data_IF_460571221225
#
_entry.id   IF_460571221225
#
_cell.length_a   1.000
_cell.length_b   1.000
_cell.length_c   1.000
_cell.angle_alpha   90.00
_cell.angle_beta   90.00
_cell.angle_gamma   90.00
#
_symmetry.space_group_name_H-M   'P 1'
#
loop_
_entity.id
_entity.type
_entity.pdbx_description
1 polymer ?
#
# COMPACT_ATOMS: atom_id res chain seq x y z
N UNK A 1 -30.28 4.93 -7.76
CA UNK A 1 -30.10 6.26 -6.53
C UNK A 1 -29.45 5.24 -5.25
N UNK A 2 -28.10 6.17 -5.07
CA UNK A 2 -27.88 5.55 -3.81
C UNK A 2 -28.86 6.82 -2.72
N UNK A 3 -29.38 6.20 -2.22
CA UNK A 3 -30.47 6.66 -0.53
C UNK A 3 -28.70 7.12 0.54
N UNK A 4 -28.56 8.26 0.56
CA UNK A 4 -27.65 8.88 1.61
C UNK A 4 -28.02 7.80 3.14
N UNK A 5 -27.25 7.31 3.89
CA UNK A 5 -27.79 7.05 4.72
C UNK A 5 -27.74 7.69 5.90
N UNK A 6 -29.04 7.96 6.19
CA UNK A 6 -29.36 9.31 7.37
C UNK A 6 -28.59 9.48 8.47
N UNK A 7 -28.11 10.58 8.70
CA UNK A 7 -27.44 10.80 10.13
C UNK A 7 -27.86 9.57 11.51
N UNK A 8 -29.21 9.60 11.47
CA UNK A 8 -29.79 8.43 12.42
C UNK A 8 -29.09 6.82 12.24
N UNK A 9 -28.29 6.63 11.15
CA UNK A 9 -27.82 5.39 11.21
C UNK A 9 -26.04 5.28 11.51
N UNK A 10 -25.80 5.96 11.81
CA UNK A 10 -24.35 6.79 12.01
C UNK A 10 -24.62 6.42 13.78
N UNK A 11 -24.14 5.72 14.80
CA UNK A 11 -23.87 5.16 15.94
C UNK A 11 -22.79 5.67 16.27
N UNK A 12 -22.83 7.00 17.03
CA UNK A 12 -20.97 7.49 17.54
C UNK A 12 -20.62 7.42 18.91
N UNK A 13 -19.52 6.33 19.24
CA UNK A 13 -19.59 5.83 20.73
C UNK A 13 -18.60 7.25 20.84
N UNK A 14 -18.91 7.76 22.20
CA UNK A 14 -17.64 8.14 22.57
C UNK A 14 -16.70 7.58 23.93
N UNK A 15 -15.32 7.61 23.54
CA UNK A 15 -14.78 7.00 24.71
C UNK A 15 -14.35 8.06 25.94
N UNK A 16 -13.92 7.37 27.41
CA UNK A 16 -13.18 8.55 27.93
C UNK A 16 -11.87 8.57 27.72
N UNK A 17 -11.35 8.02 26.71
CA UNK A 17 -9.91 8.23 26.26
C UNK A 17 -9.61 8.84 25.15
N UNK A 18 -8.96 9.70 24.61
CA UNK A 18 -8.21 9.87 23.35
C UNK A 18 -7.64 8.85 21.91
N UNK A 19 -8.50 7.14 22.86
CA UNK A 19 -7.80 6.36 21.79
C UNK A 19 -7.73 6.54 20.35
N UNK A 20 -8.90 7.05 20.07
CA UNK A 20 -9.32 6.96 18.10
C UNK A 20 -8.83 8.62 17.86
N UNK A 21 -8.84 9.73 18.10
CA UNK A 21 -8.24 11.25 18.41
C UNK A 21 -7.19 10.98 17.29
N UNK A 22 -7.71 10.38 16.51
CA UNK A 22 -6.55 10.15 15.19
C UNK A 22 -6.79 10.48 13.61
N UNK A 23 -6.47 11.17 12.83
CA UNK A 23 -6.44 11.61 11.91
C UNK A 23 -5.08 11.47 10.56
N UNK A 24 -5.21 10.79 9.81
CA UNK A 24 -4.09 10.50 8.71
C UNK A 24 -3.09 9.23 9.50
N UNK A 25 -3.81 8.32 10.10
CA UNK A 25 -3.32 6.89 10.71
C UNK A 25 -3.84 6.42 9.94
N UNK A 26 -3.82 4.75 9.76
CA UNK A 26 -4.55 3.28 9.33
C UNK A 26 -4.68 2.94 10.16
N UNK A 27 -6.00 1.88 10.06
CA UNK A 27 -6.52 0.82 11.01
C UNK A 27 -6.37 -0.85 10.45
N UNK A 28 -6.24 -1.31 10.13
CA UNK A 28 -5.80 -2.90 9.99
C UNK A 28 -6.31 -3.96 11.03
N UNK A 29 -6.94 -4.76 10.94
CA UNK A 29 -7.55 -6.11 11.63
C UNK A 29 -6.76 -7.21 11.50
N UNK A 30 -5.71 -7.69 12.27
CA UNK A 30 -5.28 -8.79 12.72
C UNK A 30 -5.77 -10.02 12.63
N UNK A 31 -5.41 -11.97 12.22
CA UNK A 31 -5.75 -12.78 12.42
C UNK A 31 -6.92 -13.06 13.97
N UNK A 32 -5.75 -12.99 14.46
CA UNK A 32 -6.13 -12.82 16.31
C UNK A 32 -7.59 -11.86 16.03
N UNK A 33 -7.97 -11.19 15.79
CA UNK A 33 -9.09 -10.36 16.21
C UNK A 33 -8.77 -8.94 16.56
N UNK A 34 -7.59 -8.89 16.71
CA UNK A 34 -6.70 -7.51 17.40
C UNK A 34 -7.07 -6.60 16.55
N UNK A 35 -7.02 -4.75 16.33
CA UNK A 35 -7.21 -3.92 15.59
C UNK A 35 -5.66 -3.19 15.94
N UNK A 36 -5.49 -2.59 15.17
CA UNK A 36 -3.93 -1.53 15.34
C UNK A 36 -4.18 -0.05 14.57
N UNK A 37 -4.21 0.87 15.38
CA UNK A 37 -4.50 2.01 14.92
C UNK A 37 -2.73 2.71 14.43
N UNK A 38 -2.74 2.84 13.17
CA UNK A 38 -0.83 2.77 13.09
C UNK A 38 -0.78 4.44 12.56
N UNK A 39 -0.49 4.75 13.70
CA UNK A 39 0.78 6.00 13.53
C UNK A 39 -0.60 7.05 13.32
N UNK A 40 -0.41 8.16 13.10
CA UNK A 40 -1.25 9.33 12.68
C UNK A 40 -1.01 10.59 13.82
N UNK A 41 -2.02 11.69 13.55
CA UNK A 41 -2.07 13.16 14.51
C UNK A 41 -3.25 13.02 15.19
N UNK A 42 -3.75 13.49 16.50
CA UNK A 42 -4.29 14.50 16.59
C UNK A 42 -4.39 15.85 16.47
N UNK A 43 -5.54 15.92 15.73
CA UNK A 43 -5.81 17.45 14.74
C UNK A 43 -7.18 18.07 15.81
N UNK A 44 -6.68 19.11 16.70
CA UNK A 44 -7.92 19.77 17.12
C UNK A 44 -8.20 20.66 16.44
N UNK A 45 -9.55 21.14 16.10
CA UNK A 45 -9.77 22.13 15.55
C UNK A 45 -10.06 21.94 13.76
N UNK A 46 -10.81 22.80 13.16
CA UNK A 46 -10.59 22.86 11.69
C UNK A 46 -9.52 22.89 11.28
N UNK A 47 -9.35 22.15 9.95
CA UNK A 47 -8.27 21.89 9.06
C UNK A 47 -7.88 23.75 8.18
N UNK A 48 -6.42 24.03 8.51
CA UNK A 48 -6.31 24.81 7.87
C UNK A 48 -4.74 24.41 7.36
N UNK A 49 -4.71 25.50 6.50
CA UNK A 49 -3.18 25.00 5.20
C UNK A 49 -1.72 25.09 5.88
N UNK A 50 -1.49 25.57 7.47
CA UNK A 50 -0.44 25.74 8.18
C UNK A 50 -0.83 24.84 9.49
N UNK A 51 -1.89 24.22 9.79
CA UNK A 51 -2.48 23.58 11.25
C UNK A 51 -1.30 22.12 11.01
N UNK A 52 -1.13 22.01 12.79
CA UNK A 52 -0.35 20.57 12.74
C UNK A 52 -0.98 20.15 13.62
N UNK A 53 -1.05 18.56 13.80
CA UNK A 53 -1.41 17.45 14.78
C UNK A 53 -0.48 17.60 15.56
N UNK A 54 -1.25 17.08 17.05
CA UNK A 54 -0.23 16.44 17.94
C UNK A 54 0.43 14.57 17.42
N UNK A 55 1.13 14.03 17.09
CA UNK A 55 1.38 12.75 16.29
C UNK A 55 1.79 12.11 17.97
N UNK A 56 0.81 10.37 17.43
CA UNK A 56 0.79 9.56 18.71
C UNK A 56 2.09 9.09 18.07
N UNK A 57 2.71 8.62 16.73
CA UNK A 57 4.09 8.14 17.11
C UNK A 57 4.13 6.72 17.76
N UNK A 58 2.91 5.95 17.42
CA UNK A 58 2.47 5.15 18.20
C UNK A 58 1.47 3.77 17.08
N UNK A 59 1.55 3.23 17.42
CA UNK A 59 0.55 1.93 17.23
C UNK A 59 -0.52 1.60 18.29
N UNK A 60 -1.22 2.28 17.97
CA UNK A 60 -2.34 2.02 19.21
C UNK A 60 -3.56 0.41 19.15
N UNK A 61 -3.51 -0.30 19.69
CA UNK A 61 -3.84 -1.64 19.78
C UNK A 61 -5.06 -2.08 20.62
N UNK A 62 -6.50 -2.10 20.11
CA UNK A 62 -7.54 -2.57 20.78
C UNK A 62 -8.35 -3.63 20.25
N UNK A 63 -9.55 -4.43 21.07
CA UNK A 63 -10.34 -4.93 20.18
C UNK A 63 -11.39 -5.15 19.39
N UNK A 64 -12.45 -4.49 19.16
CA UNK A 64 -14.07 -4.48 18.65
C UNK A 64 -14.83 -5.32 18.75
N UNK A 65 -15.83 -5.35 19.40
CA UNK A 65 -17.15 -5.78 20.13
C UNK A 65 -17.84 -4.90 19.58
N UNK A 66 -18.33 -5.92 18.15
CA UNK A 66 -19.97 -5.75 17.24
C UNK A 66 -20.99 -6.75 17.23
N UNK A 67 -22.04 -6.76 17.60
CA UNK A 67 -23.09 -7.21 17.70
C UNK A 67 -23.79 -6.33 16.43
N UNK A 68 -24.00 -7.12 15.41
CA UNK A 68 -25.44 -6.10 14.71
C UNK A 68 -26.67 -6.74 15.32
N UNK A 69 -27.93 -5.03 14.79
CA UNK A 69 -28.94 -5.32 15.43
C UNK A 69 -29.91 -6.20 14.59
N UNK A 70 -30.58 -7.71 15.40
CA UNK A 70 -31.82 -7.73 14.73
C UNK A 70 -32.90 -6.80 14.48
N UNK A 71 -33.65 -7.58 13.34
CA UNK A 71 -35.25 -6.68 13.10
C UNK A 71 -35.42 -6.21 14.62
N UNK A 72 -35.55 -5.11 15.25
CA UNK A 72 -35.87 -4.41 15.90
C UNK A 72 -35.18 -4.14 17.18
N UNK A 73 -33.82 -4.53 17.03
CA UNK A 73 -33.12 -4.48 18.13
C UNK A 73 -31.74 -3.66 17.88
N UNK A 74 -31.51 -3.02 18.78
CA UNK A 74 -30.73 -2.10 18.56
C UNK A 74 -28.87 -3.01 17.97
N UNK A 75 -28.11 -2.31 17.44
CA UNK A 75 -26.64 -2.90 17.53
C UNK A 75 -25.83 -2.48 18.25
N UNK A 76 -25.00 -3.31 18.98
CA UNK A 76 -24.17 -3.06 20.08
C UNK A 76 -22.36 -2.79 19.41
N UNK A 77 -21.74 -2.01 20.05
CA UNK A 77 -20.66 -1.55 19.67
C UNK A 77 -19.44 -1.15 20.44
N UNK A 78 -18.48 -1.82 21.02
CA UNK A 78 -17.82 -1.51 22.09
C UNK A 78 -16.34 -1.85 21.50
N UNK A 79 -15.81 -1.41 22.57
CA UNK A 79 -14.27 -1.82 22.13
C UNK A 79 -12.76 -1.52 23.72
N UNK A 80 -12.52 -2.83 23.32
CA UNK A 80 -11.05 -3.14 24.61
C UNK A 80 -10.04 -2.37 24.28
N UNK A 81 -9.42 -1.08 24.74
CA UNK A 81 -7.94 -0.94 24.28
C UNK A 81 -7.08 -1.92 25.09
N UNK A 82 -5.74 -1.91 24.31
CA UNK A 82 -4.66 -3.28 24.80
C UNK A 82 -3.05 -2.49 24.87
N UNK A 83 -2.92 -2.13 24.35
CA UNK A 83 -1.48 -0.99 24.60
C UNK A 83 -1.22 -0.19 23.72
N UNK A 84 -0.63 0.71 23.72
CA UNK A 84 -0.18 1.66 22.65
C UNK A 84 1.97 0.85 22.53
N UNK A 85 2.32 1.27 21.35
CA UNK A 85 3.69 1.11 21.34
C UNK A 85 4.12 1.67 20.24
N UNK A 86 5.49 2.66 20.48
CA UNK A 86 6.12 2.77 22.28
C UNK A 86 5.59 3.73 22.56
N UNK A 87 5.20 3.80 24.10
CA UNK A 87 4.73 4.27 25.02
C UNK A 87 5.67 4.63 25.87
N UNK A 88 6.04 6.40 25.95
CA UNK A 88 5.56 7.04 24.84
C UNK A 88 6.05 7.08 23.10
N UNK A 89 5.09 7.69 22.47
CA UNK A 89 5.04 8.19 21.28
C UNK A 89 6.63 8.35 20.62
N UNK A 90 7.51 7.98 19.60
CA UNK A 90 8.60 8.38 19.34
C UNK A 90 8.76 9.02 17.72
N UNK A 91 8.24 10.07 17.79
CA UNK A 91 8.79 11.27 16.95
C UNK A 91 10.00 11.11 15.67
N UNK A 92 10.89 10.72 16.69
CA UNK A 92 11.96 10.76 15.72
C UNK A 92 12.00 9.25 15.04
N UNK A 93 11.72 8.26 14.84
CA UNK A 93 11.14 6.84 14.31
C UNK A 93 9.69 6.96 13.57
N UNK A 94 8.94 7.20 14.30
CA UNK A 94 7.34 6.89 14.03
C UNK A 94 6.05 7.87 13.76
N UNK A 95 6.60 9.33 13.19
CA UNK A 95 6.02 10.31 13.58
C UNK A 95 5.76 10.02 11.70
N UNK A 96 4.28 10.47 11.61
CA UNK A 96 3.69 10.10 9.76
C UNK A 96 2.27 9.83 9.68
N UNK A 97 1.66 11.05 8.99
CA UNK A 97 0.46 10.46 8.67
C UNK A 97 0.54 10.30 7.16
N UNK A 98 -1.23 10.55 6.65
CA UNK A 98 -1.24 10.21 5.47
C UNK A 98 -0.65 9.07 4.32
N UNK A 99 -0.21 7.43 4.74
CA UNK A 99 0.41 6.99 4.44
C UNK A 99 -0.03 5.72 4.04
N UNK A 100 0.93 4.95 3.33
CA UNK A 100 -0.07 3.70 3.31
C UNK A 100 0.71 2.56 4.17
N UNK A 101 -0.39 1.68 5.09
CA UNK A 101 -0.02 0.50 5.64
C UNK A 101 -0.45 -0.72 4.96
N UNK A 102 -0.23 -1.96 4.88
CA UNK A 102 -0.55 -2.61 4.68
C UNK A 102 -0.11 -4.21 5.52
N UNK A 103 -1.01 -5.48 5.39
CA UNK A 103 -1.20 -5.92 6.11
C UNK A 103 0.38 -6.96 5.38
N UNK A 104 1.52 -7.64 5.57
CA UNK A 104 2.36 -8.19 5.42
C UNK A 104 2.56 -9.82 5.93
N UNK A 105 3.34 -10.40 5.17
CA UNK A 105 3.66 -11.66 5.22
C UNK A 105 5.25 -11.80 5.21
N UNK A 106 5.60 -12.91 6.03
CA UNK A 106 7.61 -12.58 6.32
C UNK A 106 7.88 -14.27 6.52
N UNK A 107 8.66 -14.74 5.77
CA UNK A 107 8.95 -15.86 6.48
C UNK A 107 10.64 -16.09 6.61
N UNK A 108 10.19 -17.22 7.86
CA UNK A 108 11.85 -17.38 8.55
C UNK A 108 12.45 -17.87 7.80
N UNK A 109 14.12 -17.23 7.08
CA UNK A 109 14.97 -17.76 5.99
C UNK A 109 15.40 -19.27 7.01
N UNK A 110 15.20 -19.45 7.88
CA UNK A 110 15.13 -20.87 8.17
C UNK A 110 14.44 -22.27 8.44
N UNK A 111 13.43 -21.48 8.77
CA UNK A 111 12.19 -22.73 8.81
C UNK A 111 11.06 -22.11 7.86
N UNK A 112 11.30 -22.85 6.48
CA UNK A 112 10.32 -22.57 5.23
C UNK A 112 8.61 -22.36 5.86
N UNK A 113 8.64 -23.31 7.13
CA UNK A 113 7.00 -23.57 7.19
C UNK A 113 6.53 -22.60 8.37
N UNK A 114 7.24 -21.59 8.52
CA UNK A 114 7.33 -20.53 9.45
C UNK A 114 6.88 -19.31 8.87
N UNK A 115 5.92 -18.90 8.35
CA UNK A 115 4.97 -17.62 7.79
C UNK A 115 5.01 -17.00 9.37
N UNK A 116 4.95 -15.94 9.43
CA UNK A 116 4.63 -14.77 10.68
C UNK A 116 3.69 -13.44 9.78
N UNK A 117 2.85 -12.98 10.49
CA UNK A 117 1.78 -12.45 10.29
C UNK A 117 2.18 -10.70 10.64
N UNK A 118 2.19 -9.87 9.83
CA UNK A 118 2.38 -8.72 10.73
C UNK A 118 1.78 -7.16 9.30
N UNK A 119 2.25 -6.27 10.01
CA UNK A 119 1.99 -5.23 8.71
C UNK A 119 3.08 -4.20 8.76
N UNK A 120 3.16 -3.81 7.50
CA UNK A 120 4.60 -2.39 6.70
C UNK A 120 3.20 -1.22 6.57
N UNK A 121 4.13 0.08 7.80
CA UNK A 121 3.83 0.71 7.28
C UNK A 121 5.31 1.57 6.35
N UNK A 122 4.70 2.28 5.16
CA UNK A 122 5.78 2.75 4.11
C UNK A 122 5.78 3.89 4.65
N UNK A 123 6.43 4.71 3.52
CA UNK A 123 6.32 6.04 3.39
C UNK A 123 5.34 6.92 4.10
N UNK A 124 5.09 8.32 4.55
CA UNK A 124 4.42 8.82 4.67
C UNK A 124 5.08 10.84 5.10
N UNK A 125 3.66 10.92 5.44
CA UNK A 125 4.39 12.83 5.32
C UNK A 125 4.37 13.74 6.84
N UNK A 126 4.75 14.64 6.94
CA UNK A 126 5.04 15.96 7.47
C UNK A 126 6.49 14.81 8.72
N UNK A 127 8.12 14.52 8.16
CA UNK A 127 8.96 14.31 9.20
C UNK A 127 8.94 15.49 10.36
N UNK A 128 9.73 15.11 11.72
CA UNK A 128 9.21 15.58 12.51
C UNK A 128 10.88 16.45 12.10
N UNK A 129 11.58 17.46 13.34
CA UNK A 129 12.73 18.70 13.30
C UNK A 129 14.03 17.46 13.32
N UNK A 130 13.79 16.50 13.80
CA UNK A 130 14.87 15.04 14.10
C UNK A 130 14.25 13.77 13.51
N UNK A 131 14.96 13.24 12.53
CA UNK A 131 14.81 12.18 12.21
C UNK A 131 15.53 10.64 12.12
N UNK A 132 15.64 9.99 12.56
CA UNK A 132 16.38 8.59 12.71
C UNK A 132 17.15 8.53 11.20
N UNK A 133 18.06 8.51 10.67
CA UNK A 133 18.82 8.01 9.60
C UNK A 133 19.54 6.62 9.59
N UNK A 134 19.38 5.82 11.07
CA UNK A 134 20.19 4.36 11.19
C UNK A 134 21.46 4.74 11.72
N UNK A 135 21.95 5.79 11.45
CA UNK A 135 23.69 6.05 12.01
C UNK A 135 23.52 6.96 13.22
N UNK A 136 22.23 7.11 13.12
CA UNK A 136 21.67 8.42 14.58
C UNK A 136 20.88 9.03 13.89
N UNK A 137 20.61 10.42 14.13
CA UNK A 137 19.52 11.55 14.01
C UNK A 137 20.07 12.50 13.13
N UNK A 138 19.39 13.12 12.33
CA UNK A 138 19.61 14.49 11.30
C UNK A 138 18.74 15.81 11.84
N UNK A 139 18.99 16.66 11.65
CA UNK A 139 18.20 17.52 11.80
C UNK A 139 17.07 17.50 10.11
N UNK A 140 15.96 17.91 10.26
CA UNK A 140 15.29 18.16 9.31
C UNK A 140 14.45 19.40 9.54
N UNK A 141 14.10 19.48 8.08
CA UNK A 141 13.06 20.77 8.12
C UNK A 141 12.07 20.92 8.92
N UNK A 142 11.58 19.48 9.35
CA UNK A 142 10.30 19.33 9.04
C UNK A 142 9.51 19.19 7.87
N UNK A 143 8.23 18.96 7.87
CA UNK A 143 7.37 18.86 6.99
C UNK A 143 7.48 18.31 5.15
N UNK A 144 8.78 16.95 5.74
CA UNK A 144 9.46 16.43 4.58
C UNK A 144 8.40 15.27 4.83
N UNK A 145 9.28 14.16 3.92
CA UNK A 145 8.34 12.59 3.61
C UNK A 145 9.33 11.77 4.13
N UNK A 146 8.84 10.45 4.47
CA UNK A 146 9.32 9.58 5.59
C UNK A 146 9.74 8.23 4.03
N UNK A 147 10.94 7.89 4.04
CA UNK A 147 11.14 7.15 3.19
C UNK A 147 12.05 5.84 3.45
N UNK A 148 11.79 5.48 5.08
CA UNK A 148 11.84 3.82 5.68
C UNK A 148 11.11 3.60 6.08
N UNK A 149 10.50 2.18 5.94
CA UNK A 149 9.50 1.56 6.07
C UNK A 149 9.51 0.95 7.63
N UNK A 150 8.62 1.03 8.27
CA UNK A 150 8.27 0.85 9.67
C UNK A 150 7.60 -0.90 9.67
N UNK A 151 8.52 -2.05 9.83
CA UNK A 151 7.56 -3.37 9.81
C UNK A 151 7.14 -3.34 11.63
N UNK A 152 5.57 -3.59 11.86
CA UNK A 152 4.89 -3.79 12.83
C UNK A 152 5.00 -5.55 13.20
N UNK A 153 5.17 -6.00 14.19
CA UNK A 153 4.28 -7.52 14.61
C UNK A 153 2.83 -7.17 14.86
N UNK A 154 2.79 -8.59 14.69
CA UNK A 154 1.03 -8.94 14.85
C UNK A 154 0.82 -8.49 16.39
N UNK A 155 1.58 -8.58 17.17
CA UNK A 155 1.35 -7.18 18.84
C UNK A 155 1.42 -6.32 18.57
N UNK A 156 1.65 -5.48 17.20
CA UNK A 156 1.50 -3.98 17.23
C UNK A 156 3.26 -3.41 17.56
N UNK A 157 4.35 -4.02 17.48
CA UNK A 157 5.22 -3.73 18.15
C UNK A 157 6.22 -2.93 16.74
N UNK A 158 6.45 -1.52 16.54
CA UNK A 158 6.76 -1.24 15.18
C UNK A 158 8.54 -1.30 15.63
N UNK A 159 9.10 -1.34 14.19
CA UNK A 159 10.85 -1.44 13.94
C UNK A 159 11.10 -0.49 12.84
N UNK A 160 11.41 0.27 12.85
CA UNK A 160 12.00 1.11 11.26
C UNK A 160 12.94 0.09 10.96
N UNK A 161 12.90 -0.32 9.46
CA UNK A 161 14.13 -0.48 8.54
C UNK A 161 15.14 0.68 8.02
N UNK A 162 16.35 -0.53 8.26
CA UNK A 162 17.02 1.10 7.52
C UNK A 162 17.97 1.62 8.60
N UNK A 163 17.37 1.59 9.57
CA UNK A 163 18.14 2.25 10.84
C UNK A 163 19.72 2.01 11.53
N UNK A 164 20.33 1.05 10.40
CA UNK A 164 21.29 1.12 10.94
C UNK A 164 22.45 1.59 9.37
N UNK A 165 21.88 2.39 8.63
CA UNK A 165 21.71 3.13 7.26
C UNK A 165 23.70 2.38 6.63
N UNK A 166 23.91 2.24 5.31
CA UNK A 166 25.12 2.87 5.31
C UNK A 166 24.65 3.36 3.42
N UNK A 167 25.04 3.55 2.32
CA UNK A 167 24.95 4.24 1.55
C UNK A 167 23.99 3.36 0.14
N UNK A 168 23.93 2.06 0.75
CA UNK A 168 23.07 1.15 0.51
C UNK A 168 21.83 0.85 0.61
N UNK A 169 21.33 0.93 2.18
CA UNK A 169 20.08 1.01 2.77
C UNK A 169 19.17 1.43 1.66
N UNK A 170 18.11 0.76 1.35
CA UNK A 170 16.94 0.98 1.09
C UNK A 170 16.43 2.56 1.67
N UNK A 171 15.83 3.45 0.43
CA UNK A 171 14.93 4.33 1.01
C UNK A 171 13.86 4.59 0.01
N UNK A 172 12.27 4.71 0.08
CA UNK A 172 11.30 4.26 -0.69
C UNK A 172 11.75 5.59 -1.43
N UNK A 173 11.43 5.90 -2.33
CA UNK A 173 11.97 6.56 -3.76
C UNK A 173 10.21 7.73 -4.14
N UNK A 174 9.27 6.90 -3.94
CA UNK A 174 7.59 7.18 -4.75
C UNK A 174 6.55 6.74 -3.97
N UNK A 175 5.35 7.33 -4.01
CA UNK A 175 4.16 7.01 -3.61
C UNK A 175 3.92 7.26 -2.25
N UNK A 176 4.79 8.41 -1.60
CA UNK A 176 4.32 8.67 0.00
C UNK A 176 3.00 9.05 0.37
N UNK A 177 1.96 9.33 0.16
CA UNK A 177 1.04 9.51 0.63
C UNK A 177 0.23 8.02 0.07
N UNK A 178 -0.83 7.92 1.00
CA UNK A 178 -1.87 6.89 1.23
C UNK A 178 -2.50 7.14 -0.49
N UNK A 179 -2.61 5.65 -0.62
CA UNK A 179 -3.14 5.76 -2.28
C UNK A 179 -3.41 4.03 -2.07
N UNK A 180 -4.52 3.39 -3.11
CA UNK A 180 -4.90 2.17 -3.51
C UNK A 180 -3.46 1.50 -3.38
N UNK A 181 -3.63 0.14 -2.70
CA UNK A 181 -2.16 -1.03 -2.53
C UNK A 181 -2.68 -2.63 -2.73
N UNK A 182 -1.87 -3.20 -2.85
CA UNK A 182 -2.20 -4.63 -3.07
C UNK A 182 -1.08 -5.29 -2.69
N UNK A 183 -1.08 -6.22 -1.51
CA UNK A 183 0.33 -6.92 -1.24
C UNK A 183 0.11 -8.66 -1.83
N UNK A 184 1.13 -8.73 -2.05
CA UNK A 184 1.38 -10.05 -2.38
C UNK A 184 2.38 -10.99 -1.93
N UNK A 185 2.34 -12.25 -1.63
CA UNK A 185 3.94 -12.92 -1.06
C UNK A 185 3.82 -14.30 -2.33
N UNK A 186 5.11 -14.88 -2.54
CA UNK A 186 5.36 -15.51 -3.11
C UNK A 186 6.03 -16.98 -2.12
N UNK A 187 4.83 -17.87 -2.32
CA UNK A 187 5.63 -19.03 -1.34
C UNK A 187 6.31 -19.67 -2.08
N UNK A 188 6.82 -19.22 -3.21
CA UNK A 188 8.37 -19.98 -4.00
C UNK A 188 9.88 -19.35 -4.47
N UNK A 189 9.52 -17.92 -3.67
CA UNK A 189 10.60 -17.27 -3.82
C UNK A 189 11.00 -16.51 -2.17
N UNK A 190 9.54 -16.36 -1.20
CA UNK A 190 10.07 -16.06 0.02
C UNK A 190 9.69 -14.58 0.01
N UNK A 191 9.23 -14.17 -1.42
CA UNK A 191 9.45 -12.28 -1.54
C UNK A 191 7.46 -11.43 -1.08
N UNK A 192 7.81 -10.68 -0.58
CA UNK A 192 6.52 -10.16 -0.58
C UNK A 192 6.82 -8.57 -0.83
N UNK A 193 5.77 -8.86 -1.94
CA UNK A 193 5.90 -7.58 -3.01
C UNK A 193 4.19 -6.67 -2.64
N UNK A 194 4.39 -5.33 -2.46
CA UNK A 194 3.42 -3.73 -2.17
C UNK A 194 3.69 -3.66 -3.79
N UNK A 195 2.15 -3.75 -4.12
CA UNK A 195 2.13 -2.50 -5.41
C UNK A 195 1.50 -1.18 -4.72
N UNK A 196 1.59 0.21 -5.27
CA UNK A 196 1.56 1.27 -4.77
C UNK A 196 0.67 1.90 -6.12
N UNK A 197 -0.70 2.41 -6.46
CA UNK A 197 -1.48 2.79 -7.49
C UNK A 197 -1.13 4.51 -7.23
N UNK A 198 -0.15 4.83 -8.29
CA UNK A 198 -0.34 6.65 -8.06
C UNK A 198 -0.62 7.03 -6.45
N UNK A 199 -1.25 8.19 -6.65
CA UNK A 199 -1.33 8.77 -5.40
C UNK A 199 -0.56 9.92 -5.23
N UNK A 200 0.11 10.41 -4.52
CA UNK A 200 1.21 11.97 -3.84
C UNK A 200 2.51 11.21 -4.23
N UNK A 201 3.10 11.71 -4.32
CA UNK A 201 4.87 11.48 -4.59
C UNK A 201 6.00 12.97 -4.29
N UNK A 202 7.03 12.43 -3.67
CA UNK A 202 8.16 13.28 -3.45
C UNK A 202 8.89 13.11 -4.73
N UNK A 203 9.33 12.29 -5.46
CA UNK A 203 9.61 11.93 -7.04
C UNK A 203 8.82 11.37 -8.22
N UNK A 204 9.22 11.88 -8.92
CA UNK A 204 8.82 11.38 -10.76
C UNK A 204 9.69 10.47 -11.14
N UNK A 205 9.49 9.39 -11.86
CA UNK A 205 10.71 8.83 -12.46
C UNK A 205 9.77 8.77 -13.70
N UNK A 206 11.24 9.12 -14.91
CA UNK A 206 11.28 8.94 -16.37
C UNK A 206 11.59 7.87 -16.95
N UNK A 207 10.91 7.27 -17.23
CA UNK A 207 11.03 5.49 -17.42
C UNK A 207 11.86 5.25 -19.10
N UNK A 208 11.76 6.65 -19.45
CA UNK A 208 13.16 6.80 -20.75
C UNK A 208 14.38 7.05 -20.45
N UNK A 209 14.65 7.70 -19.66
CA UNK A 209 15.64 8.27 -18.99
C UNK A 209 16.29 7.63 -18.25
N UNK A 210 15.67 6.54 -16.88
CA UNK A 210 15.79 6.40 -16.31
C UNK A 210 16.15 7.06 -15.04
N UNK A 211 15.65 8.62 -14.96
CA UNK A 211 16.01 9.65 -13.80
C UNK A 211 14.55 9.31 -13.23
N UNK A 212 15.55 9.51 -11.52
CA UNK A 212 14.50 10.32 -10.96
C UNK A 212 14.48 11.61 -10.24
N UNK A 213 13.29 12.27 -10.69
CA UNK A 213 13.96 13.76 -9.82
C UNK A 213 12.75 14.40 -8.44
N UNK A 214 13.53 14.52 -7.86
CA UNK A 214 12.19 15.42 -6.54
C UNK A 214 11.81 16.38 -7.02
N UNK A 215 10.38 16.52 -6.41
CA UNK A 215 9.22 17.39 -6.18
C UNK A 215 8.82 18.25 -4.74
N UNK A 216 9.47 19.22 -4.94
CA UNK A 216 9.51 19.95 -3.82
C UNK A 216 7.69 20.41 -2.97
N UNK A 217 6.62 20.20 -4.33
CA UNK A 217 5.00 20.16 -3.74
C UNK A 217 4.41 19.30 -3.64
N UNK A 218 5.50 17.67 -3.96
CA UNK A 218 4.42 16.98 -3.30
C UNK A 218 3.50 16.77 -4.94
N UNK A 219 3.17 16.55 -6.04
CA UNK A 219 2.54 16.28 -6.84
C UNK A 219 1.57 15.03 -6.79
N UNK A 220 0.23 15.51 -7.14
CA UNK A 220 -0.15 14.19 -7.56
C UNK A 220 0.67 13.46 -8.95
N UNK A 221 0.37 11.63 -9.03
CA UNK A 221 0.90 11.52 -9.95
C UNK A 221 0.05 9.70 -10.32
N UNK A 222 0.61 9.18 -11.34
CA UNK A 222 -0.18 8.00 -12.10
C UNK A 222 0.78 6.93 -12.01
N UNK A 223 1.92 7.42 -11.54
CA UNK A 223 3.26 6.45 -11.29
C UNK A 223 2.52 5.32 -10.49
N UNK A 224 2.84 4.03 -10.59
CA UNK A 224 2.50 2.85 -10.06
C UNK A 224 3.98 2.54 -9.64
N UNK A 225 4.24 1.89 -8.31
CA UNK A 225 5.64 1.01 -7.99
C UNK A 225 5.10 0.08 -6.86
N UNK A 226 6.21 -0.51 -6.94
CA UNK A 226 6.41 -1.85 -5.85
C UNK A 226 7.27 -1.76 -5.33
N UNK A 227 6.80 -1.86 -4.67
CA UNK A 227 8.16 -1.84 -3.00
C UNK A 227 8.43 -3.95 -3.24
N UNK A 228 9.27 -4.51 -2.56
CA UNK A 228 9.92 -6.09 -3.08
C UNK A 228 10.92 -6.07 -1.33
N UNK A 229 9.75 -7.19 -0.53
CA UNK A 229 11.19 -7.52 0.92
C UNK A 229 11.29 -8.86 -0.12
N UNK A 230 12.28 -9.06 -0.40
CA UNK A 230 12.95 -10.41 -0.62
C UNK A 230 13.16 -11.33 0.59
N UNK A 231 13.21 -12.48 0.87
CA UNK A 231 13.61 -13.45 2.07
C UNK A 231 14.67 -13.30 3.28
N UNK A 232 15.54 -12.23 2.30
CA UNK A 232 16.33 -12.18 2.97
C UNK A 232 16.51 -10.36 4.29
N UNK A 233 15.57 -9.73 3.97
CA UNK A 233 14.70 -8.66 4.31
C UNK A 233 15.46 -7.92 3.52
N UNK A 234 16.04 -7.88 2.09
CA UNK A 234 16.39 -6.59 2.03
C UNK A 234 15.59 -5.71 0.92
N UNK A 235 14.82 -5.05 1.04
CA UNK A 235 13.49 -4.04 0.34
C UNK A 235 14.65 -3.28 -1.12
N UNK A 236 13.35 -3.02 -2.20
CA UNK A 236 13.99 -2.79 -3.36
C UNK A 236 12.64 -1.91 -3.67
N UNK A 237 12.43 -0.82 -4.48
CA UNK A 237 11.06 -0.12 -5.32
C UNK A 237 11.66 -0.25 -6.98
N UNK A 238 9.97 -0.33 -7.68
CA UNK A 238 10.43 -0.35 -8.92
C UNK A 238 9.35 0.21 -9.59
N UNK A 239 10.00 1.03 -10.58
CA UNK A 239 8.79 1.61 -11.36
C UNK A 239 7.63 0.29 -12.32
N UNK A 240 7.00 0.29 -12.29
CA UNK A 240 5.50 -0.68 -12.87
C UNK A 240 4.73 -0.26 -13.86
N UNK A 241 4.47 1.00 -14.04
CA UNK A 241 3.57 1.84 -15.03
C UNK A 241 3.09 2.76 -14.34
N UNK A 242 1.86 3.55 -15.08
CA UNK A 242 0.91 4.31 -14.79
C UNK A 242 -0.70 3.44 -14.71
N UNK A 243 -1.33 4.53 -13.91
CA UNK A 243 -2.60 4.92 -14.36
C UNK A 243 -2.82 4.70 -16.21
N UNK A 244 -4.19 3.97 -16.11
CA UNK A 244 -4.71 3.92 -17.76
C UNK A 244 -4.92 5.74 -17.78
N UNK A 245 -4.97 5.95 -19.25
CA UNK A 245 -5.77 7.57 -19.95
C UNK A 245 -7.14 7.00 -19.76
N UNK A 246 -7.70 8.52 -19.09
CA UNK A 246 -9.18 8.40 -19.10
C UNK A 246 -9.62 9.47 -19.35
N UNK A 247 -10.64 9.69 -20.84
CA UNK A 247 -10.36 11.04 -21.19
C UNK A 247 -11.93 11.40 -20.23
N UNK A 248 -11.99 12.71 -19.79
CA UNK A 248 -13.25 13.48 -19.21
C UNK A 248 -13.69 14.02 -20.04
N UNK A 249 -14.96 13.59 -20.11
CA UNK A 249 -16.51 14.29 -20.95
C UNK A 249 -16.59 15.37 -21.08
N UNK A 250 -16.77 15.54 -22.69
CA UNK A 250 -16.45 16.64 -23.37
C UNK A 250 -14.78 17.31 -24.17
N UNK A 251 -14.41 16.31 -24.64
CA UNK A 251 -13.74 16.02 -26.15
C UNK A 251 -12.04 17.00 -25.22
N UNK A 252 -12.12 17.46 -24.49
CA UNK A 252 -11.12 17.92 -24.02
C UNK A 252 -10.21 16.74 -23.09
N UNK A 253 -8.91 16.86 -23.92
CA UNK A 253 -7.54 16.12 -23.44
C UNK A 253 -7.49 16.69 -21.35
N UNK A 254 -8.35 16.53 -20.79
CA UNK A 254 -7.43 16.92 -19.39
C UNK A 254 -6.29 15.52 -19.12
N UNK A 255 -5.10 15.83 -18.24
CA UNK A 255 -4.35 14.40 -18.08
C UNK A 255 -4.77 14.21 -16.48
N UNK A 256 -5.70 13.46 -16.12
CA UNK A 256 -6.52 13.03 -14.70
C UNK A 256 -5.41 11.93 -14.23
N UNK A 257 -4.67 12.48 -12.87
CA UNK A 257 -3.90 12.03 -12.14
C UNK A 257 -4.75 11.28 -10.42
N UNK A 258 -4.66 9.90 -10.45
CA UNK A 258 -5.28 9.56 -9.70
C UNK A 258 -4.63 8.63 -8.66
N UNK A 259 -5.71 7.93 -7.94
CA UNK A 259 -5.18 6.96 -7.08
C UNK A 259 -4.84 7.65 -5.29
N UNK A 260 -4.81 8.79 -5.09
CA UNK A 260 -4.22 9.18 -3.61
C UNK A 260 -5.61 8.85 -3.06
N UNK A 261 -5.64 8.70 -1.84
CA UNK A 261 -6.66 7.80 -0.84
C UNK A 261 -7.67 7.09 -1.65
N UNK A 262 -7.29 6.46 -2.85
CA UNK A 262 -8.60 5.21 -3.39
C UNK A 262 -7.90 4.09 -2.48
N UNK A 263 -8.53 2.99 -2.52
CA UNK A 263 -8.99 1.92 -1.92
C UNK A 263 -9.15 0.48 -2.97
N UNK A 264 -8.35 -0.27 -2.80
CA UNK A 264 -8.41 -1.73 -3.58
C UNK A 264 -9.49 -2.46 -3.06
N UNK A 265 -9.99 -3.18 -3.72
CA UNK A 265 -11.23 -4.08 -3.19
C UNK A 265 -10.84 -5.67 -3.96
N UNK A 266 -10.57 -6.69 -3.20
CA UNK A 266 -10.22 -7.81 -4.00
C UNK A 266 -11.31 -8.29 -4.58
N UNK A 267 -11.37 -9.66 -5.62
CA UNK A 267 -12.27 -9.76 -6.50
C UNK A 267 -13.21 -10.93 -5.80
N UNK A 268 -14.74 -10.77 -5.26
CA UNK A 268 -14.84 -12.08 -4.54
C UNK A 268 -15.17 -13.18 -5.40
N UNK A 269 -14.76 -13.31 -6.31
CA UNK A 269 -14.78 -14.50 -7.75
C UNK A 269 -13.39 -15.24 -7.22
N UNK A 270 -12.36 -14.26 -6.48
CA UNK A 270 -11.70 -15.12 -6.33
C UNK A 270 -11.58 -16.50 -4.85
N UNK A 271 -11.23 -18.07 -5.24
CA UNK A 271 -11.13 -19.27 -4.32
C UNK A 271 -10.42 -18.61 -2.69
N UNK A 272 -10.94 -19.06 -1.78
CA UNK A 272 -10.74 -18.78 -0.65
C UNK A 272 -9.33 -19.12 -0.27
N UNK A 273 -8.71 -19.47 -0.90
CA UNK A 273 -7.47 -20.18 -0.52
C UNK A 273 -6.29 -19.21 -1.34
N UNK A 274 -6.59 -18.57 -2.26
CA UNK A 274 -5.87 -16.95 -2.63
C UNK A 274 -5.40 -16.24 -2.17
N UNK A 275 -5.89 -15.91 -0.79
CA UNK A 275 -5.44 -15.14 0.20
C UNK A 275 -4.88 -15.36 1.68
N UNK A 276 -4.12 -15.05 2.71
CA UNK A 276 -4.33 -15.56 3.81
C UNK A 276 -5.15 -14.33 4.42
N UNK A 277 -5.05 -15.17 5.81
CA UNK A 277 -6.61 -14.39 6.89
C UNK A 277 -6.78 -12.81 6.68
N UNK A 278 -5.17 -12.38 6.97
CA UNK A 278 -4.84 -11.18 7.11
C UNK A 278 -4.74 -10.74 5.78
N UNK A 279 -5.47 -10.99 4.30
CA UNK A 279 -5.90 -10.02 3.33
C UNK A 279 -4.54 -10.54 2.29
N UNK A 280 -3.59 -10.55 2.48
CA UNK A 280 -2.28 -10.73 2.16
C UNK A 280 -2.34 -12.05 0.84
N UNK A 281 -2.05 -11.50 -0.73
CA UNK A 281 -2.50 -12.67 -1.55
C UNK A 281 -1.35 -13.66 -1.65
N UNK A 282 -1.93 -15.09 -2.09
CA UNK A 282 -0.67 -15.88 -2.60
C UNK A 282 -0.28 -15.93 -3.77
N UNK A 283 0.91 -15.45 -4.15
CA UNK A 283 1.29 -15.00 -5.35
C UNK A 283 0.88 -16.35 -6.23
N UNK A 284 1.39 -17.57 -5.70
CA UNK A 284 2.08 -18.55 -6.51
C UNK A 284 0.60 -19.10 -6.96
N UNK A 285 -0.34 -19.16 -5.92
CA UNK A 285 -1.98 -19.73 -6.27
C UNK A 285 -2.50 -18.93 -7.04
N UNK A 286 -2.36 -17.45 -7.12
CA UNK A 286 -2.92 -16.74 -7.80
C UNK A 286 -2.51 -16.93 -9.43
N UNK A 287 -1.31 -17.06 -9.78
CA UNK A 287 -0.63 -17.21 -10.70
C UNK A 287 -0.95 -18.73 -11.28
N UNK A 288 -1.38 -19.79 -10.40
CA UNK A 288 -2.37 -21.02 -11.18
C UNK A 288 -3.60 -20.96 -11.36
N UNK A 289 -4.41 -19.60 -10.93
CA UNK A 289 -5.36 -19.79 -11.33
C UNK A 289 -5.29 -19.11 -12.99
N UNK A 290 -4.36 -18.95 -13.30
CA UNK A 290 -4.28 -18.05 -14.77
C UNK A 290 -4.30 -16.43 -15.00
N UNK A 291 -4.30 -15.72 -16.13
CA UNK A 291 -4.90 -14.58 -16.31
C UNK A 291 -6.39 -14.32 -15.63
N UNK A 292 -6.09 -13.19 -15.23
CA UNK A 292 -7.78 -12.95 -15.01
C UNK A 292 -7.77 -11.33 -13.86
N UNK A 293 -8.99 -10.87 -13.55
CA UNK A 293 -9.16 -10.14 -12.44
C UNK A 293 -9.00 -10.54 -11.26
N UNK A 294 -7.98 -9.33 -10.39
CA UNK A 294 -7.93 -10.17 -9.36
C UNK A 294 -8.80 -8.98 -8.22
N UNK A 295 -9.14 -8.20 -8.60
CA UNK A 295 -9.96 -7.23 -7.72
C UNK A 295 -10.02 -5.58 -8.44
N UNK A 296 -10.36 -4.78 -8.06
CA UNK A 296 -10.54 -3.40 -8.30
C UNK A 296 -10.23 -2.19 -7.71
N UNK A 297 -9.47 -1.24 -8.49
CA UNK A 297 -9.61 0.24 -7.29
C UNK A 297 -10.64 1.10 -7.57
N UNK A 298 -11.44 1.86 -6.46
CA UNK A 298 -12.25 2.80 -6.68
C UNK A 298 -11.99 3.77 -5.06
N UNK A 299 -12.73 4.82 -5.56
CA UNK A 299 -12.56 5.74 -4.76
C UNK A 299 -11.77 6.69 -5.04
N UNK A 300 -10.82 7.36 -3.56
CA UNK A 300 -9.99 8.44 -3.95
C UNK A 300 -10.25 9.92 -4.70
N UNK A 301 -8.68 10.87 -4.52
CA UNK A 301 -8.89 11.63 -5.05
C UNK A 301 -8.84 11.81 -6.70
N UNK A 302 -9.25 12.46 -7.85
CA UNK A 302 -8.67 12.96 -9.39
C UNK A 302 -8.39 14.18 -9.48
N UNK A 303 -7.30 14.89 -9.52
CA UNK A 303 -6.67 15.77 -9.91
C UNK A 303 -6.40 16.23 -11.54
N UNK A 304 -6.81 17.08 -11.88
CA UNK A 304 -6.29 17.44 -13.25
C UNK A 304 -4.88 18.48 -13.36
N UNK A 305 -4.35 18.56 -12.06
CA UNK A 305 -3.04 19.12 -12.46
C UNK A 305 -2.38 18.26 -11.48
N UNK A 306 -0.87 18.11 -11.26
CA UNK A 306 -0.06 17.58 -10.46
C UNK A 306 -0.50 18.75 -9.62
N UNK A 307 -0.56 19.50 -9.52
CA UNK A 307 -0.34 20.36 -7.58
C UNK A 307 -1.64 21.72 -7.73
N UNK A 308 -2.19 21.10 -6.64
CA UNK A 308 -3.76 21.95 -7.11
C UNK A 308 -3.55 23.26 -6.54
N UNK A 309 -3.96 24.34 -6.66
CA UNK A 309 -4.15 25.69 -5.94
C UNK A 309 -5.70 26.20 -6.34
N UNK A 310 -6.72 25.72 -6.79
CA UNK A 310 -8.05 25.97 -6.82
C UNK A 310 -8.95 24.62 -5.85
N UNK A 311 -9.98 24.62 -5.49
CA UNK A 311 -11.03 23.72 -5.62
C UNK A 311 -11.72 23.11 -6.43
N UNK A 312 -11.65 23.49 -7.77
CA UNK A 312 -11.61 22.91 -8.99
C UNK A 312 -10.90 22.37 -9.36
N UNK A 313 -9.53 22.13 -8.86
CA UNK A 313 -8.23 21.18 -9.82
C UNK A 313 -8.24 19.61 -9.51
N UNK A 314 -8.76 19.03 -8.23
CA UNK A 314 -9.63 18.20 -7.76
C UNK A 314 -11.08 17.96 -7.68
N UNK A 315 -11.15 16.44 -7.77
CA UNK A 315 -12.45 16.02 -6.80
C UNK A 315 -12.84 14.25 -6.45
N UNK A 316 -14.02 13.75 -5.92
CA UNK A 316 -13.62 12.63 -5.88
C UNK A 316 -13.57 11.62 -6.84
N UNK A 317 -13.00 10.54 -6.99
CA UNK A 317 -12.87 9.77 -8.66
C UNK A 317 -14.29 9.08 -8.62
N UNK A 318 -14.87 9.37 -9.38
CA UNK A 318 -16.07 8.14 -9.72
C UNK A 318 -15.67 7.00 -10.45
N UNK A 319 -14.42 6.77 -10.71
CA UNK A 319 -13.70 5.53 -11.83
C UNK A 319 -13.91 4.47 -11.25
N UNK A 320 -13.62 3.26 -11.71
CA UNK A 320 -13.62 2.27 -11.42
C UNK A 320 -12.38 1.62 -12.15
N UNK A 321 -11.28 1.13 -11.60
CA UNK A 321 -10.05 0.39 -12.75
C UNK A 321 -10.22 -1.08 -12.08
N UNK A 322 -10.22 -2.21 -13.24
CA UNK A 322 -10.08 -3.18 -12.52
C UNK A 322 -8.41 -3.45 -12.48
N UNK A 323 -7.39 -4.43 -11.61
CA UNK A 323 -6.42 -5.16 -11.31
C UNK A 323 -6.65 -6.23 -11.86
N UNK A 324 -5.60 -6.51 -13.10
CA UNK A 324 -5.84 -7.34 -14.23
C UNK A 324 -4.34 -8.51 -13.90
N UNK A 325 -4.15 -9.63 -13.46
CA UNK A 325 -2.74 -10.40 -13.38
C UNK A 325 -3.12 -11.14 -14.76
N UNK A 326 -1.38 -10.90 -15.21
CA UNK A 326 -1.59 -11.76 -16.50
C UNK A 326 0.13 -11.92 -16.39
N UNK A 327 -0.30 -13.46 -16.92
CA UNK A 327 0.77 -14.21 -17.15
C UNK A 327 1.51 -14.33 -18.62
N UNK A 328 2.77 -13.46 -18.02
CA UNK A 328 3.70 -13.42 -19.57
C UNK A 328 4.32 -14.63 -19.63
N UNK A 329 4.26 -15.61 -20.86
CA UNK A 329 5.37 -16.29 -20.61
C UNK A 329 6.67 -16.15 -20.59
N UNK A 330 7.64 -16.56 -19.66
CA UNK A 330 9.62 -16.17 -19.72
C UNK A 330 9.57 -15.66 -20.94
N UNK A 331 10.74 -14.94 -21.17
CA UNK A 331 10.96 -14.74 -22.49
C UNK A 331 11.83 -16.19 -22.91
N UNK A 332 12.53 -16.80 -22.04
CA UNK A 332 13.36 -18.32 -22.64
C UNK A 332 12.18 -19.21 -22.94
N UNK A 333 11.47 -18.92 -22.12
CA UNK A 333 10.02 -20.14 -22.62
C UNK A 333 10.08 -20.09 -24.19
N UNK A 334 9.93 -18.52 -24.82
CA UNK A 334 9.89 -18.35 -26.15
C UNK A 334 11.18 -18.73 -27.15
N UNK A 335 11.95 -18.63 -26.10
CA UNK A 335 13.54 -18.71 -27.09
C UNK A 335 13.67 -20.08 -27.29
N UNK A 336 13.13 -20.76 -25.95
CA UNK A 336 13.46 -22.33 -26.03
C UNK A 336 12.12 -23.16 -26.99
N UNK A 337 11.14 -22.79 -27.60
CA UNK A 337 10.04 -22.95 -28.23
C UNK A 337 10.43 -22.73 -29.72
N UNK A 338 11.09 -22.00 -29.60
CA UNK A 338 11.57 -21.16 -31.41
C UNK A 338 13.02 -22.36 -31.79
N UNK A 339 13.70 -22.39 -30.59
CA UNK A 339 14.84 -23.39 -30.61
C UNK A 339 14.28 -24.81 -30.96
N UNK A 340 13.39 -25.32 -29.99
CA UNK A 340 12.58 -26.54 -30.58
C UNK A 340 11.90 -26.83 -32.16
N UNK A 341 11.32 -25.76 -32.16
CA UNK A 341 10.86 -25.95 -33.93
C UNK A 341 12.01 -25.81 -34.67
N UNK A 342 13.29 -24.91 -34.53
CA UNK A 342 14.17 -24.95 -35.80
C UNK A 342 15.29 -26.28 -35.61
N UNK A 343 15.21 -27.32 -34.65
CA UNK A 343 15.46 -28.49 -34.16
C UNK A 343 14.76 -29.67 -34.84
N UNK A 344 13.14 -29.55 -34.76
CA UNK A 344 12.54 -30.69 -34.98
C UNK A 344 12.17 -30.93 -36.42
N UNK A 345 12.14 -29.16 -37.56
CA UNK A 345 12.26 -29.10 -38.64
C UNK A 345 13.30 -29.54 -39.49
N UNK A 346 14.78 -30.04 -38.74
CA UNK A 346 15.92 -30.29 -39.00
C UNK A 346 16.25 -32.01 -39.37
N UNK A 347 14.76 -32.58 -37.93
CA UNK A 347 15.04 -33.92 -38.30
C UNK A 347 13.69 -34.78 -38.91
N UNK A 348 12.64 -33.60 -39.61
CA UNK A 348 11.77 -34.47 -40.15
C UNK A 348 12.36 -34.34 -41.99
N UNK A 349 13.30 -33.10 -42.43
CA UNK A 349 13.74 -33.68 -43.18
C UNK A 349 14.82 -34.58 -43.82
N UNK A 350 15.47 -35.59 -43.10
CA UNK A 350 15.97 -36.31 -43.31
C UNK A 350 15.67 -37.82 -43.73
N UNK A 351 14.34 -38.10 -43.49
CA UNK A 351 14.03 -39.72 -43.46
C UNK A 351 13.11 -39.50 -44.98
N UNK A 352 13.35 -38.96 -45.98
CA UNK A 352 12.57 -39.27 -47.30
C UNK A 352 13.87 -39.06 -48.12
N UNK A 353 14.45 -40.11 -48.43
CA UNK A 353 15.36 -40.59 -49.97
C UNK A 353 16.34 -41.81 -49.26
N UNK A 354 15.88 -43.01 -49.48
CA UNK A 354 15.99 -43.85 -50.52
C UNK A 354 15.09 -45.26 -50.74
N UNK A 355 15.21 -45.92 -51.50
CA UNK A 355 14.77 -46.66 -52.17
C UNK A 355 15.78 -47.47 -51.96
#
# INVERSE_FOLDING_TARGET
MPTSLPASAVTQISGANDLFAVTGGDTLRTANDQVHLVFGQNFQGPYTGSSNGIYTSQVRSFTVDYTPGSEGGSPTLSYTPMNASPEPGDDTLFRRRDLNVVPSIRRDPNDPAAVQEGMTAYAGVFTGPVIATGTGTVSSPGNGVWTLPVEISATGAPTMVGTTSTASSFVQAMNQYSSANLSVYSGSTGDFTTFMFGGITANTYDPQSGVLTYQAEYPFTNQITAVTRELAGTYSQQYVGEYPFTPIVSGTRTFSLYGAEAKFFASPSLPANAMFQNGVFKLDELLALGSGTIGYIFGGIVSSVPNTSSRLDSTASPEIFSVIITLVPEPSTCAMALAGLACGGYSIFRRRKRA
#
